data_IF_109614582819
#
_entry.id   IF_109614582819
#
_cell.length_a   1.000
_cell.length_b   1.000
_cell.length_c   1.000
_cell.angle_alpha   90.00
_cell.angle_beta   90.00
_cell.angle_gamma   90.00
#
_symmetry.space_group_name_H-M   'P 1'
#
loop_
_entity.id
_entity.type
_entity.pdbx_description
1 polymer ?
#
# COMPACT_ATOMS: atom_id res chain seq x y z
N UNK A 1 3.68 18.61 11.84
CA UNK A 1 3.62 18.71 12.03
C UNK A 1 3.88 17.98 11.23
N UNK A 2 3.48 17.00 11.82
CA UNK A 2 4.19 16.53 10.97
C UNK A 2 3.81 15.93 9.81
N UNK A 3 3.80 15.69 9.09
CA UNK A 3 3.97 15.58 7.59
C UNK A 3 3.91 14.53 7.18
N UNK A 4 4.40 13.55 8.12
CA UNK A 4 4.53 12.09 8.16
C UNK A 4 3.30 11.53 8.81
N UNK A 5 2.37 11.77 8.77
CA UNK A 5 0.83 11.05 9.14
C UNK A 5 0.73 10.13 7.95
N UNK A 6 0.80 8.86 8.11
CA UNK A 6 0.72 7.63 6.81
C UNK A 6 -0.74 6.94 7.22
N UNK A 7 -1.47 6.65 6.35
CA UNK A 7 -2.40 6.41 6.25
C UNK A 7 -2.67 4.82 5.87
N UNK A 8 -3.53 4.08 5.97
CA UNK A 8 -3.53 2.97 5.06
C UNK A 8 -3.97 3.07 3.86
N UNK A 9 -4.00 2.97 2.47
CA UNK A 9 -4.55 3.06 1.70
C UNK A 9 -5.08 1.26 1.34
N UNK A 10 -4.49 0.87 1.19
CA UNK A 10 -5.05 -0.60 0.85
C UNK A 10 -4.32 -2.37 1.83
N UNK A 11 -5.43 -2.98 1.72
CA UNK A 11 -4.75 -4.18 2.38
C UNK A 11 -4.73 -5.40 1.07
N UNK A 12 -3.36 -5.88 1.69
CA UNK A 12 -3.30 -6.95 0.94
C UNK A 12 -3.17 -8.47 1.25
N UNK A 13 -3.40 -9.49 0.46
CA UNK A 13 -3.14 -10.60 1.39
C UNK A 13 -2.39 -10.93 1.45
N UNK A 14 -1.13 -10.82 0.76
CA UNK A 14 0.28 -11.31 0.55
C UNK A 14 1.58 -10.10 0.31
N UNK A 15 2.02 -10.04 0.70
CA UNK A 15 3.23 -9.28 0.52
C UNK A 15 3.47 -9.02 -1.05
N UNK A 16 3.80 -10.00 -1.54
CA UNK A 16 3.48 -9.37 -3.36
C UNK A 16 3.05 -8.83 -3.78
N UNK A 17 1.91 -9.19 -3.52
CA UNK A 17 0.83 -8.42 -3.82
C UNK A 17 0.65 -6.62 -3.59
N UNK A 18 1.07 -6.39 -2.45
CA UNK A 18 1.25 -5.22 -2.22
C UNK A 18 2.91 -4.73 -2.96
N UNK A 19 4.02 -5.36 -2.74
CA UNK A 19 4.57 -4.71 -3.53
C UNK A 19 3.95 -4.46 -4.82
N UNK A 20 3.20 -5.33 -5.55
CA UNK A 20 2.89 -4.46 -7.10
C UNK A 20 2.17 -3.21 -6.89
N UNK A 21 1.59 -3.23 -5.80
CA UNK A 21 0.75 -1.65 -5.83
C UNK A 21 1.66 -1.01 -5.78
N UNK A 22 2.89 -1.56 -4.35
CA UNK A 22 4.05 -0.46 -4.22
C UNK A 22 4.65 0.32 -5.72
N UNK A 23 4.65 -0.37 -6.74
CA UNK A 23 5.48 -0.25 -7.95
C UNK A 23 4.82 0.67 -8.43
N UNK A 24 3.27 0.30 -8.81
CA UNK A 24 2.65 1.77 -9.47
C UNK A 24 2.30 2.60 -8.44
N UNK A 25 2.49 3.02 -7.60
CA UNK A 25 2.56 4.52 -6.59
C UNK A 25 4.00 4.57 -6.78
N UNK A 26 4.89 3.97 -7.42
CA UNK A 26 6.49 4.34 -7.13
C UNK A 26 6.76 5.17 -8.40
N UNK A 27 5.62 4.38 -9.99
CA UNK A 27 6.21 5.12 -11.07
C UNK A 27 5.08 6.43 -11.41
N UNK A 28 4.05 6.01 -10.09
CA UNK A 28 3.41 7.62 -10.06
C UNK A 28 3.76 8.75 -9.23
N UNK A 29 4.93 8.22 -8.72
CA UNK A 29 6.42 9.32 -7.59
C UNK A 29 5.44 9.75 -6.22
N UNK A 30 4.57 8.64 -5.64
CA UNK A 30 4.26 8.78 -4.66
C UNK A 30 4.69 7.79 -3.97
N UNK A 31 5.15 8.32 -2.94
CA UNK A 31 5.85 8.01 -1.93
C UNK A 31 4.97 6.63 -0.80
N UNK A 32 5.27 5.43 -0.42
CA UNK A 32 4.20 4.31 0.10
C UNK A 32 5.20 3.56 0.89
N UNK A 33 4.67 2.57 2.04
CA UNK A 33 5.28 1.90 2.55
C UNK A 33 4.53 0.80 2.47
N UNK A 34 5.21 -0.30 3.12
CA UNK A 34 4.42 -1.89 3.01
C UNK A 34 4.56 -2.11 4.65
N UNK A 35 3.84 -2.41 5.22
CA UNK A 35 3.82 -2.76 6.68
C UNK A 35 3.26 -4.02 6.70
N UNK A 36 3.95 -5.01 6.82
CA UNK A 36 3.29 -6.32 6.82
C UNK A 36 3.28 -6.79 8.78
N UNK A 37 1.82 -6.88 9.26
CA UNK A 37 1.65 -7.55 10.46
C UNK A 37 1.90 -8.56 10.84
N UNK A 38 2.66 -9.47 10.81
CA UNK A 38 2.80 -10.86 10.61
C UNK A 38 3.46 -11.54 12.23
N UNK A 39 3.12 -10.89 12.83
CA UNK A 39 3.85 -10.61 13.92
C UNK A 39 3.56 -12.12 15.00
N UNK A 40 4.01 -12.85 14.96
CA UNK A 40 3.35 -14.01 16.03
C UNK A 40 4.42 -15.32 14.76
N UNK A 41 4.14 -15.24 13.59
CA UNK A 41 3.99 -16.54 12.50
C UNK A 41 3.28 -17.50 12.78
N UNK A 42 2.45 -16.82 13.45
CA UNK A 42 2.07 -18.29 13.76
C UNK A 42 0.39 -18.68 13.09
N UNK A 43 0.36 -17.73 12.04
CA UNK A 43 -0.89 -18.10 11.30
C UNK A 43 -0.61 -17.44 9.83
N UNK A 44 0.57 -18.29 9.15
CA UNK A 44 0.89 -17.55 7.66
C UNK A 44 -0.01 -17.35 7.19
N UNK A 45 -1.30 -18.35 7.18
CA UNK A 45 -2.43 -17.85 6.35
C UNK A 45 -2.90 -16.84 6.24
N UNK A 46 -3.04 -15.50 7.24
CA UNK A 46 -3.14 -14.76 7.48
C UNK A 46 -2.08 -13.37 7.53
N UNK A 47 -1.12 -13.74 7.05
CA UNK A 47 -0.20 -12.71 6.66
C UNK A 47 -0.57 -11.42 5.34
N UNK A 48 -1.13 -10.02 6.20
CA UNK A 48 -1.75 -9.37 5.22
C UNK A 48 -0.66 -8.47 5.31
N UNK A 49 -0.77 -7.38 4.31
CA UNK A 49 0.10 -6.23 3.98
C UNK A 49 -0.14 -5.55 4.10
N UNK A 50 0.04 -4.22 4.74
CA UNK A 50 -0.71 -2.59 4.67
C UNK A 50 0.07 -1.82 3.53
N UNK A 51 -0.31 -1.30 2.55
CA UNK A 51 0.61 0.17 1.82
C UNK A 51 -0.69 0.89 2.26
N UNK A 52 0.28 1.59 3.07
CA UNK A 52 0.41 2.88 3.65
C UNK A 52 1.30 4.37 2.54
N UNK A 53 0.34 5.28 2.70
CA UNK A 53 0.71 6.40 2.22
C UNK A 53 0.61 7.92 2.94
N UNK A 54 1.10 8.93 2.61
CA UNK A 54 0.94 9.51 3.75
C UNK A 54 -0.58 10.39 3.10
N UNK A 55 -1.16 11.13 4.70
CA UNK A 55 -2.67 11.59 4.47
C UNK A 55 -2.62 12.40 3.17
N UNK A 56 -1.59 13.31 2.68
CA UNK A 56 -2.17 14.19 1.75
C UNK A 56 -1.92 13.74 -0.05
N UNK A 57 -1.56 12.30 0.47
CA UNK A 57 -1.04 11.63 -0.71
C UNK A 57 -2.21 10.96 -1.66
N UNK A 58 -3.48 10.62 -0.16
CA UNK A 58 -4.34 9.31 -0.27
C UNK A 58 -4.94 9.46 -1.42
N UNK A 59 -5.50 10.59 -1.92
CA UNK A 59 -6.42 10.79 -3.21
C UNK A 59 -5.53 10.13 -4.45
N UNK A 60 -4.65 11.28 -4.61
CA UNK A 60 -3.64 10.35 -5.91
C UNK A 60 -3.10 9.17 -5.87
N UNK A 61 -2.88 8.60 -4.62
CA UNK A 61 -2.43 7.04 -4.37
C UNK A 61 -3.67 6.28 -5.33
N UNK A 62 -4.83 6.74 -4.55
CA UNK A 62 -6.14 6.02 -4.85
C UNK A 62 -6.53 5.77 -6.37
N UNK A 63 -6.49 7.20 -6.55
CA UNK A 63 -6.45 7.44 -8.26
C UNK A 63 -5.65 6.34 -9.21
N UNK A 64 -4.04 6.44 -8.61
CA UNK A 64 -3.07 5.91 -8.94
C UNK A 64 -3.35 4.13 -9.44
N UNK A 65 -3.79 3.40 -8.29
CA UNK A 65 -3.91 2.18 -8.03
C UNK A 65 -5.18 2.22 -8.95
N UNK A 66 -6.39 3.14 -8.64
CA UNK A 66 -7.60 2.63 -9.80
C UNK A 66 -7.28 2.25 -10.96
N UNK A 67 -6.10 3.32 -11.45
CA UNK A 67 -6.27 3.73 -13.20
C UNK A 67 -5.91 2.18 -13.45
N UNK A 68 -4.17 1.56 -12.23
CA UNK A 68 -3.55 0.70 -13.02
C UNK A 68 -4.65 -0.66 -12.94
N UNK A 69 -5.17 -0.64 -11.82
CA UNK A 69 -6.31 -1.72 -12.48
C UNK A 69 -7.34 -1.51 -13.28
N UNK A 70 -7.93 -0.26 -14.05
CA UNK A 70 -8.74 -0.57 -14.62
C UNK A 70 -7.98 -0.75 -16.22
N UNK A 71 -6.90 -0.60 -16.23
CA UNK A 71 -6.41 -0.21 -17.35
C UNK A 71 -5.92 -1.63 -18.33
N UNK A 72 -6.72 -2.90 -17.82
CA UNK A 72 -6.59 -3.92 -18.15
C UNK A 72 -6.75 -4.42 -19.61
#
# INVERSE_FOLDING_TARGET
>A
MKSSDLVVLSRFRTAADAQIAKGILDEARIESMIRSDNAGGMYPALDQAELLVRAQDFGKAGTALGAAERAE
#
